data_IF_533108615728
#
_entry.id   IF_533108615728
#
_cell.length_a   1.000
_cell.length_b   1.000
_cell.length_c   1.000
_cell.angle_alpha   90.00
_cell.angle_beta   90.00
_cell.angle_gamma   90.00
#
_symmetry.space_group_name_H-M   'P 1'
#
loop_
_entity.id
_entity.type
_entity.pdbx_description
1 polymer ?
#
# COMPACT_ATOMS: atom_id res chain seq x y z
N UNK A 1 7.85 25.88 -7.55
CA UNK A 1 7.38 24.78 -7.17
C UNK A 1 6.35 24.88 -5.99
N UNK A 2 5.26 24.44 -5.80
CA UNK A 2 3.93 24.99 -4.81
C UNK A 2 4.83 23.79 -4.13
N UNK A 3 4.35 23.57 -2.43
CA UNK A 3 4.69 22.88 -1.91
C UNK A 3 3.72 21.26 -1.82
N UNK A 4 3.01 21.06 -2.66
CA UNK A 4 2.93 19.95 -2.80
C UNK A 4 3.23 19.20 -4.33
N UNK A 5 3.63 19.81 -4.96
CA UNK A 5 4.65 18.91 -6.27
C UNK A 5 5.70 19.09 -5.73
N UNK A 6 6.62 19.53 -4.74
CA UNK A 6 7.42 18.99 -4.05
C UNK A 6 7.28 18.11 -3.23
N UNK A 7 6.69 18.07 -2.77
CA UNK A 7 6.30 16.87 -1.70
C UNK A 7 6.33 15.25 -2.53
N UNK A 8 5.60 15.74 -3.89
CA UNK A 8 5.78 14.48 -4.91
C UNK A 8 7.27 14.54 -5.58
N UNK A 9 7.64 15.19 -5.54
CA UNK A 9 9.12 14.92 -6.36
C UNK A 9 9.91 14.53 -5.00
N UNK A 10 9.76 14.87 -3.98
CA UNK A 10 10.87 13.84 -2.82
C UNK A 10 9.96 12.91 -2.42
N UNK A 11 9.06 12.53 -2.64
CA UNK A 11 8.63 11.08 -2.75
C UNK A 11 8.92 10.01 -3.58
N UNK A 12 8.85 10.98 -5.04
CA UNK A 12 9.81 10.00 -5.96
C UNK A 12 11.66 9.95 -5.53
N UNK A 13 11.84 11.02 -5.29
CA UNK A 13 13.33 10.70 -4.99
C UNK A 13 14.13 9.79 -3.90
N UNK A 14 13.47 9.03 -3.10
CA UNK A 14 13.40 8.41 -2.36
C UNK A 14 13.55 7.05 -2.81
N UNK A 15 13.01 6.69 -3.86
CA UNK A 15 13.24 5.43 -4.91
C UNK A 15 14.45 4.77 -4.97
N UNK A 16 14.90 6.23 -5.32
CA UNK A 16 16.56 5.91 -5.57
C UNK A 16 17.45 5.45 -4.81
N UNK A 17 17.06 5.45 -3.52
CA UNK A 17 17.56 4.42 -2.27
C UNK A 17 17.07 3.45 -1.92
N UNK A 18 16.57 2.95 -2.98
CA UNK A 18 15.66 1.77 -3.13
C UNK A 18 14.40 0.93 -2.17
N UNK A 19 13.76 2.73 -1.57
CA UNK A 19 12.44 2.40 -0.70
C UNK A 19 11.48 2.63 -1.42
N UNK A 20 10.47 1.75 -1.77
CA UNK A 20 9.09 2.04 -2.52
C UNK A 20 8.38 2.79 -1.33
N UNK A 21 8.85 4.09 -0.83
CA UNK A 21 8.15 4.95 -0.12
C UNK A 21 6.79 5.73 -0.72
N UNK A 22 5.88 5.95 0.22
CA UNK A 22 4.72 6.43 0.21
C UNK A 22 4.61 7.83 0.05
N UNK A 23 5.35 8.38 0.77
CA UNK A 23 5.31 10.06 0.79
C UNK A 23 4.97 10.89 1.40
N UNK A 24 4.50 9.52 2.84
CA UNK A 24 3.81 10.98 3.92
C UNK A 24 4.71 11.57 4.41
N UNK A 25 6.19 10.87 4.78
CA UNK A 25 6.98 11.82 5.63
C UNK A 25 7.22 13.21 4.86
N UNK A 26 7.04 13.11 3.76
CA UNK A 26 7.48 14.64 2.76
C UNK A 26 6.44 15.66 2.59
N UNK A 27 5.15 14.80 2.92
CA UNK A 27 3.65 15.63 2.98
C UNK A 27 3.84 16.43 4.13
N UNK A 28 3.99 15.70 5.12
CA UNK A 28 3.84 16.21 6.70
C UNK A 28 5.05 17.05 6.69
N UNK A 29 6.41 16.93 6.36
CA UNK A 29 6.76 17.73 6.56
C UNK A 29 7.01 19.04 5.71
N UNK A 30 6.17 19.14 4.81
CA UNK A 30 5.86 20.32 3.76
C UNK A 30 4.76 20.93 4.39
N UNK A 31 3.58 20.41 4.46
CA UNK A 31 2.19 20.36 4.55
C UNK A 31 1.85 20.76 5.61
N UNK A 32 2.14 20.40 6.49
CA UNK A 32 1.70 20.29 8.36
C UNK A 32 1.49 21.68 8.80
N UNK A 33 0.54 21.92 9.64
CA UNK A 33 0.00 23.03 9.85
C UNK A 33 0.35 23.15 11.46
N UNK A 34 0.72 24.31 12.35
CA UNK A 34 0.16 24.10 13.59
C UNK A 34 -1.17 23.76 14.41
N UNK A 35 -1.19 22.55 15.49
CA UNK A 35 -2.01 22.02 16.02
C UNK A 35 -3.40 21.46 15.40
N UNK A 36 -2.76 21.00 13.92
CA UNK A 36 -3.34 20.35 13.13
C UNK A 36 -2.94 18.56 13.05
N UNK A 37 -3.75 17.63 13.12
CA UNK A 37 -3.40 16.32 12.17
C UNK A 37 -3.70 16.80 10.48
N UNK A 38 -2.88 16.18 9.90
CA UNK A 38 -3.25 15.69 8.29
C UNK A 38 -3.87 14.98 8.40
N UNK A 39 -5.03 14.71 6.97
CA UNK A 39 -5.21 13.03 6.14
C UNK A 39 -4.99 13.38 5.38
N UNK A 40 -4.30 12.28 4.67
CA UNK A 40 -3.31 12.03 3.35
C UNK A 40 -3.81 10.78 2.80
N UNK A 41 -4.70 11.06 1.81
CA UNK A 41 -5.10 10.49 0.32
C UNK A 41 -4.04 10.60 -0.47
N UNK A 42 -3.52 9.81 -1.36
CA UNK A 42 -2.31 9.84 -2.38
C UNK A 42 -2.86 9.15 -3.75
N UNK A 43 -2.01 9.60 -4.74
CA UNK A 43 -2.49 9.47 -6.27
C UNK A 43 -4.25 9.98 -6.45
N UNK A 44 -4.34 11.24 -6.88
CA UNK A 44 -3.67 11.93 -6.54
C UNK A 44 -3.04 12.54 -5.10
N UNK A 45 -2.07 13.20 -4.82
CA UNK A 45 -1.89 13.31 -3.54
C UNK A 45 -2.75 14.91 -2.80
N UNK A 46 -3.62 14.49 -1.76
CA UNK A 46 -4.52 15.20 -1.38
C UNK A 46 -4.59 15.47 0.35
N UNK A 47 -4.81 16.41 0.83
CA UNK A 47 -4.33 16.88 1.90
C UNK A 47 -5.45 17.43 2.51
N UNK A 48 -6.35 16.87 4.08
CA UNK A 48 -7.14 17.52 4.41
C UNK A 48 -6.81 18.16 5.94
N UNK A 49 -6.48 18.91 6.39
CA UNK A 49 -6.37 19.30 8.12
C UNK A 49 -7.22 18.82 8.86
N UNK A 50 -7.15 18.13 10.10
CA UNK A 50 -8.00 17.79 11.23
C UNK A 50 -7.53 18.59 12.18
N UNK A 51 -9.13 18.83 13.13
CA UNK A 51 -8.61 19.62 14.26
C UNK A 51 -8.29 18.51 15.12
N UNK A 52 -6.77 18.60 15.89
CA UNK A 52 -7.01 17.85 17.32
C UNK A 52 -7.20 18.23 18.61
N UNK A 53 -8.48 17.78 18.99
CA UNK A 53 -8.83 18.27 20.30
C UNK A 53 -7.77 18.48 21.46
N UNK A 54 -7.94 20.03 22.06
CA UNK A 54 -6.95 20.25 22.89
C UNK A 54 -7.07 19.98 24.03
N UNK A 55 -7.84 18.83 24.89
CA UNK A 55 -8.09 18.24 26.17
C UNK A 55 -6.85 16.73 25.72
N UNK A 56 -6.48 16.80 24.34
CA UNK A 56 -5.53 15.24 24.36
C UNK A 56 -3.63 15.55 24.04
N UNK A 57 -3.15 14.79 24.54
CA UNK A 57 -1.74 14.92 24.43
C UNK A 57 -1.05 13.59 24.10
N UNK A 58 -0.17 13.92 23.01
CA UNK A 58 0.87 13.17 22.50
C UNK A 58 1.91 12.76 23.62
N UNK A 59 1.90 11.32 23.63
CA UNK A 59 2.82 10.78 24.43
C UNK A 59 3.96 9.96 22.99
N UNK A 60 5.18 10.61 23.02
CA UNK A 60 6.34 9.64 22.37
C UNK A 60 7.25 9.03 23.18
N UNK A 61 7.01 7.54 23.17
CA UNK A 61 7.61 6.64 23.73
C UNK A 61 8.87 6.13 22.51
N UNK A 62 9.46 6.17 23.26
CA UNK A 62 11.08 5.42 22.28
C UNK A 62 11.02 4.54 22.92
N UNK A 63 11.25 3.24 21.05
CA UNK A 63 11.06 1.72 21.41
C UNK A 63 12.49 1.48 22.03
N UNK A 64 13.75 2.33 21.66
CA UNK A 64 15.43 1.99 21.44
C UNK A 64 15.55 1.14 20.65
N UNK A 65 14.84 0.98 19.59
CA UNK A 65 15.38 0.06 18.08
C UNK A 65 15.46 0.97 16.81
N UNK A 66 16.34 1.18 16.61
CA UNK A 66 16.90 1.95 15.34
C UNK A 66 16.33 1.03 13.92
N UNK A 67 15.23 1.92 13.21
CA UNK A 67 14.72 1.73 12.17
C UNK A 67 15.65 1.61 10.74
N UNK A 68 16.19 0.78 10.95
CA UNK A 68 17.36 0.55 9.74
C UNK A 68 16.91 0.00 7.88
N UNK A 69 16.73 1.50 7.46
CA UNK A 69 15.88 1.39 6.41
C UNK A 69 17.06 0.77 5.13
N UNK A 70 18.05 -0.39 5.42
CA UNK A 70 19.13 -0.43 4.55
C UNK A 70 18.93 -2.44 4.88
N UNK A 71 18.95 -3.24 3.97
CA UNK A 71 19.29 -4.55 4.01
C UNK A 71 18.06 -5.11 4.64
N UNK A 72 18.03 -6.30 5.61
CA UNK A 72 16.70 -7.25 5.67
C UNK A 72 15.45 -5.83 6.26
N UNK A 73 15.35 -5.21 6.75
CA UNK A 73 14.28 -4.00 6.66
C UNK A 73 13.62 -3.51 5.76
N UNK A 74 14.54 -3.31 4.81
CA UNK A 74 14.16 -2.93 3.27
C UNK A 74 13.98 -4.46 2.59
N UNK A 75 14.02 -5.30 2.49
CA UNK A 75 13.45 -6.25 1.88
C UNK A 75 12.22 -6.44 2.40
N UNK A 76 11.78 -6.86 3.76
CA UNK A 76 10.48 -6.81 4.49
C UNK A 76 9.55 -5.22 4.12
N UNK A 77 9.99 -4.25 3.68
CA UNK A 77 9.28 -3.14 3.33
C UNK A 77 9.02 -3.17 2.12
N UNK A 78 9.72 -3.38 1.25
CA UNK A 78 9.64 -3.44 -0.23
C UNK A 78 8.79 -4.89 -0.81
N UNK A 79 8.41 -6.07 0.42
CA UNK A 79 8.13 -7.19 0.01
C UNK A 79 6.13 -6.72 0.28
N UNK A 80 6.28 -5.74 1.51
CA UNK A 80 4.73 -5.10 1.98
C UNK A 80 3.99 -4.90 0.53
N UNK A 81 4.84 -3.80 -0.30
CA UNK A 81 5.08 -3.45 -1.24
C UNK A 81 4.10 -4.35 -2.93
N UNK A 82 5.38 -5.15 -2.73
CA UNK A 82 4.29 -6.45 -3.93
C UNK A 82 3.33 -7.00 -3.19
N UNK A 83 2.95 -7.16 -1.98
CA UNK A 83 2.07 -7.76 -1.51
C UNK A 83 0.63 -7.46 -1.74
N UNK A 84 0.68 -5.42 -1.73
CA UNK A 84 -0.20 -4.87 -2.26
C UNK A 84 -0.49 -4.96 -3.57
N UNK A 85 0.50 -5.44 -4.38
CA UNK A 85 0.42 -5.45 -6.04
C UNK A 85 -0.77 -6.74 -6.39
N UNK A 86 0.08 -7.67 -5.59
CA UNK A 86 -0.21 -8.76 -6.05
C UNK A 86 -2.11 -9.15 -5.77
N UNK A 87 -2.07 -8.32 -4.23
CA UNK A 87 -3.68 -8.20 -3.85
C UNK A 87 -4.58 -7.57 -4.87
N UNK A 88 -3.72 -6.32 -5.37
CA UNK A 88 -4.47 -5.99 -6.45
C UNK A 88 -5.29 -6.16 -7.71
N UNK A 89 -3.85 -7.24 -7.74
CA UNK A 89 -3.83 -8.17 -9.50
C UNK A 89 -5.07 -9.47 -9.09
N UNK A 90 -4.95 -10.13 -7.83
CA UNK A 90 -5.22 -11.08 -7.20
C UNK A 90 -7.09 -10.85 -6.92
N UNK A 91 -7.64 -9.59 -6.89
CA UNK A 91 -9.06 -8.90 -6.71
C UNK A 91 -9.04 -8.09 -7.86
N UNK A 92 -8.66 -7.74 -8.81
CA UNK A 92 -8.99 -7.55 -10.07
C UNK A 92 -9.31 -8.39 -10.84
N UNK A 93 -9.09 -9.94 -11.06
CA UNK A 93 -8.89 -10.74 -11.38
C UNK A 93 -10.15 -11.52 -11.28
N UNK A 94 -10.22 -11.64 -9.59
CA UNK A 94 -11.72 -12.06 -9.20
C UNK A 94 -13.02 -11.31 -9.70
N UNK A 95 -12.80 -9.68 -9.39
CA UNK A 95 -14.05 -8.95 -9.70
C UNK A 95 -14.40 -9.33 -10.75
N UNK A 96 -13.45 -9.39 -12.28
CA UNK A 96 -13.53 -9.12 -13.39
C UNK A 96 -14.25 -10.04 -13.58
N UNK A 97 -14.13 -11.71 -13.19
CA UNK A 97 -14.24 -12.81 -13.81
C UNK A 97 -15.93 -13.14 -13.24
N UNK A 98 -16.36 -12.34 -11.70
CA UNK A 98 -17.77 -12.29 -11.74
C UNK A 98 -18.69 -11.60 -12.14
N UNK A 99 -18.18 -10.41 -12.78
CA UNK A 99 -19.36 -9.05 -12.77
C UNK A 99 -19.33 -9.20 -14.33
N UNK A 100 -18.57 -10.17 -15.45
CA UNK A 100 -18.28 -9.63 -17.03
C UNK A 100 -17.95 -8.53 -17.27
N UNK A 101 -17.30 -7.22 -16.36
CA UNK A 101 -16.87 -6.22 -16.31
C UNK A 101 -15.81 -5.70 -16.10
N UNK A 102 -15.06 -5.29 -17.32
CA UNK A 102 -13.55 -4.84 -17.02
C UNK A 102 -13.14 -4.23 -16.25
N UNK A 103 -12.64 -4.35 -14.82
CA UNK A 103 -12.47 -3.64 -14.18
C UNK A 103 -10.79 -3.56 -13.80
N UNK A 104 -10.64 -2.17 -13.88
CA UNK A 104 -9.43 -1.97 -14.04
C UNK A 104 -9.15 -1.73 -12.58
N UNK A 105 -8.70 -2.29 -11.57
CA UNK A 105 -8.27 -2.01 -10.20
C UNK A 105 -6.80 -1.42 -10.26
N UNK A 106 -6.69 -0.21 -10.06
CA UNK A 106 -5.35 0.01 -10.20
C UNK A 106 -4.97 0.11 -8.54
N UNK A 107 -5.03 0.32 -7.77
CA UNK A 107 -5.24 0.47 -6.32
C UNK A 107 -5.88 -0.41 -5.03
N UNK A 108 -5.56 -0.46 -4.25
CA UNK A 108 -6.46 -1.32 -2.78
C UNK A 108 -7.67 -0.14 -2.59
N UNK A 109 -6.90 1.21 -2.40
CA UNK A 109 -7.58 2.30 -2.62
C UNK A 109 -9.23 2.42 -3.03
N UNK A 110 -8.94 2.07 -4.59
CA UNK A 110 -10.12 1.44 -5.18
C UNK A 110 -11.38 1.41 -4.95
N UNK A 111 -11.21 0.09 -3.82
CA UNK A 111 -11.94 -0.68 -3.20
C UNK A 111 -13.31 0.01 -1.94
N UNK A 112 -12.64 1.49 -1.70
CA UNK A 112 -13.76 2.60 -0.79
C UNK A 112 -14.60 2.59 -1.78
N UNK A 113 -14.88 2.85 -3.26
CA UNK A 113 -16.11 3.09 -3.39
C UNK A 113 -16.98 1.65 -3.74
N UNK A 114 -16.67 0.00 -3.01
CA UNK A 114 -17.69 -0.63 -2.87
C UNK A 114 -18.55 -0.70 -1.52
N UNK A 115 -19.35 -1.43 -1.32
CA UNK A 115 -19.67 -1.61 -0.15
C UNK A 115 -19.12 -2.76 0.46
N UNK A 116 -18.83 -2.31 1.99
CA UNK A 116 -18.08 -2.87 2.78
C UNK A 116 -18.21 -4.66 2.60
N UNK A 117 -19.63 -5.18 2.31
CA UNK A 117 -19.86 -6.23 2.47
C UNK A 117 -19.50 -7.31 1.06
N UNK A 118 -19.25 -6.02 -0.45
CA UNK A 118 -18.80 -6.77 -0.90
C UNK A 118 -17.06 -6.69 -1.23
N UNK A 119 -16.15 -5.37 -0.25
CA UNK A 119 -15.24 -5.49 -0.20
C UNK A 119 -14.83 -7.08 0.48
N UNK A 120 -15.46 -7.09 1.94
CA UNK A 120 -15.36 -8.55 2.56
C UNK A 120 -15.12 -9.77 1.90
N UNK A 121 -16.43 -9.68 1.15
CA UNK A 121 -16.71 -11.01 -0.20
C UNK A 121 -15.46 -10.97 -1.04
N UNK A 122 -15.04 -9.98 -1.73
CA UNK A 122 -13.80 -10.36 -2.56
C UNK A 122 -12.62 -10.70 -1.73
N UNK A 123 -12.48 -9.58 -0.59
CA UNK A 123 -11.38 -10.38 -0.06
C UNK A 123 -11.22 -11.77 0.48
N UNK A 124 -12.32 -12.28 0.69
CA UNK A 124 -13.16 -13.69 1.53
C UNK A 124 -12.50 -14.79 0.70
N UNK A 125 -12.33 -14.63 -0.83
CA UNK A 125 -12.04 -15.50 -1.69
C UNK A 125 -10.13 -15.31 -2.40
N UNK A 126 -9.41 -14.49 -1.77
CA UNK A 126 -8.17 -14.39 -1.45
C UNK A 126 -7.47 -15.61 -1.35
N UNK A 127 -6.39 -16.10 -1.28
CA UNK A 127 -5.91 -17.36 -0.83
C UNK A 127 -5.81 -17.24 0.52
N UNK A 128 -6.28 -17.98 1.51
CA UNK A 128 -5.88 -17.72 3.19
C UNK A 128 -4.64 -18.23 3.21
N UNK A 129 -3.95 -19.02 2.37
CA UNK A 129 -2.43 -19.61 2.44
C UNK A 129 -1.17 -18.74 1.95
N UNK A 130 -0.33 -18.61 2.21
CA UNK A 130 0.50 -17.11 1.07
C UNK A 130 0.65 -18.14 0.03
N UNK A 131 0.87 -17.32 -1.05
CA UNK A 131 0.87 -17.59 -2.19
C UNK A 131 2.30 -17.62 -2.90
N UNK A 132 2.92 -18.40 -3.43
CA UNK A 132 3.86 -18.65 -4.04
C UNK A 132 4.11 -17.10 -5.43
N UNK A 133 4.97 -17.23 -6.31
CA UNK A 133 4.72 -16.51 -7.55
C UNK A 133 3.97 -17.13 -8.63
N UNK A 134 4.65 -18.66 -8.69
CA UNK A 134 3.93 -19.62 -9.62
C UNK A 134 2.74 -19.67 -9.26
N UNK A 135 1.74 -20.11 -8.17
CA UNK A 135 0.18 -19.77 -7.54
C UNK A 135 -0.16 -18.66 -8.05
N UNK A 136 0.45 -17.64 -7.81
CA UNK A 136 -0.73 -16.06 -8.35
C UNK A 136 -0.69 -16.05 -9.60
N UNK A 137 -0.14 -16.18 -10.52
CA UNK A 137 0.47 -16.41 -11.44
C UNK A 137 -0.20 -16.96 -12.24
N UNK A 138 -0.51 -18.56 -11.97
CA UNK A 138 -1.54 -19.50 -12.63
C UNK A 138 -2.85 -18.50 -11.89
N UNK A 139 -3.17 -18.22 -11.01
CA UNK A 139 -4.74 -17.73 -10.72
C UNK A 139 -4.64 -16.60 -11.39
N UNK A 140 -4.06 -15.49 -11.87
CA UNK A 140 -4.33 -14.36 -12.79
C UNK A 140 -4.21 -14.72 -14.12
N UNK A 141 -3.75 -15.59 -14.85
CA UNK A 141 -3.66 -16.87 -15.99
C UNK A 141 -2.28 -15.54 -16.73
N UNK A 142 -1.33 -15.05 -16.16
CA UNK A 142 -0.19 -14.44 -16.40
C UNK A 142 0.89 -15.05 -16.56
N UNK A 143 1.71 -14.84 -18.05
CA UNK A 143 3.16 -15.57 -17.88
C UNK A 143 4.35 -15.49 -17.05
N UNK A 144 4.65 -16.26 -16.20
CA UNK A 144 5.78 -16.26 -14.82
C UNK A 144 6.65 -15.04 -15.36
N UNK A 145 7.27 -15.11 -17.02
CA UNK A 145 7.91 -14.00 -17.28
C UNK A 145 7.69 -12.27 -16.69
N UNK A 146 6.19 -11.95 -17.44
CA UNK A 146 5.48 -10.87 -17.49
C UNK A 146 5.48 -10.62 -15.94
N UNK A 147 4.84 -11.91 -15.54
CA UNK A 147 4.62 -11.23 -13.72
C UNK A 147 5.48 -11.13 -12.81
N UNK A 148 6.57 -11.66 -12.99
CA UNK A 148 7.64 -10.97 -12.58
C UNK A 148 8.22 -9.29 -12.96
N UNK A 149 8.16 -9.80 -14.46
CA UNK A 149 8.39 -7.63 -14.26
C UNK A 149 7.31 -6.82 -13.94
N UNK A 150 5.79 -7.10 -14.26
CA UNK A 150 5.18 -6.13 -14.10
C UNK A 150 4.55 -5.90 -12.30
N UNK A 151 4.78 -7.01 -11.42
CA UNK A 151 4.52 -7.32 -10.08
C UNK A 151 5.58 -7.36 -9.41
N UNK A 152 6.56 -7.59 -9.45
CA UNK A 152 7.79 -7.69 -8.29
C UNK A 152 8.85 -6.75 -8.98
N UNK A 153 8.98 -6.17 -10.17
CA UNK A 153 9.69 -5.11 -9.95
C UNK A 153 9.53 -3.69 -9.24
N UNK A 154 10.59 -3.48 -8.41
CA UNK A 154 10.61 -1.89 -8.11
C UNK A 154 10.83 -1.17 -9.02
N UNK A 155 10.45 0.11 -8.77
CA UNK A 155 10.56 1.53 -9.85
C UNK A 155 11.58 1.74 -9.61
N UNK A 156 12.90 1.08 -8.52
CA UNK A 156 14.35 1.29 -8.64
C UNK A 156 15.30 0.27 -9.54
N UNK A 157 13.90 -0.73 -10.02
CA UNK A 157 15.06 -1.83 -10.37
C UNK A 157 15.36 -3.08 -9.96
N UNK A 158 15.03 -3.26 -8.73
CA UNK A 158 15.17 -4.16 -8.01
C UNK A 158 14.34 -4.77 -8.17
N UNK A 159 14.45 -6.38 -7.98
CA UNK A 159 13.16 -7.59 -8.03
C UNK A 159 13.54 -8.05 -6.32
N UNK A 160 11.78 -8.06 -6.15
CA UNK A 160 11.59 -9.03 -4.74
C UNK A 160 11.34 -10.03 -4.65
N UNK A 161 12.20 -10.85 -4.37
CA UNK A 161 13.11 -12.60 -3.76
C UNK A 161 11.04 -12.51 -3.33
N UNK A 162 11.09 -14.16 -3.95
CA UNK A 162 10.25 -14.83 -3.14
C UNK A 162 10.25 -14.99 -1.61
N UNK A 163 9.48 -15.39 -0.77
CA UNK A 163 9.52 -15.02 0.54
C UNK A 163 9.45 -16.68 0.80
N UNK A 164 10.58 -17.10 2.47
CA UNK A 164 10.26 -18.58 2.77
C UNK A 164 8.50 -18.77 2.98
N UNK A 165 7.75 -19.35 2.18
CA UNK A 165 6.41 -19.94 2.34
C UNK A 165 5.07 -18.51 1.74
N UNK A 166 5.76 -18.04 0.84
CA UNK A 166 4.88 -17.51 -0.03
C UNK A 166 4.68 -15.63 0.58
N UNK A 167 4.13 -15.36 -0.19
CA UNK A 167 3.43 -13.86 -0.01
C UNK A 167 2.10 -13.90 0.63
N UNK A 168 1.81 -12.78 2.08
CA UNK A 168 1.02 -13.06 2.95
C UNK A 168 -0.28 -11.81 2.21
N UNK A 169 -0.48 -12.12 1.27
CA UNK A 169 -1.28 -11.51 0.01
C UNK A 169 -3.00 -10.73 0.62
N UNK A 170 -3.38 -12.01 1.10
CA UNK A 170 -4.87 -12.08 2.06
C UNK A 170 -4.78 -10.74 3.56
N UNK A 171 -3.54 -11.56 4.41
CA UNK A 171 -3.40 -10.27 5.48
C UNK A 171 -3.28 -9.02 5.27
N UNK A 172 -2.41 -8.59 4.11
CA UNK A 172 -1.70 -7.10 3.70
C UNK A 172 -3.14 -6.80 3.10
N UNK A 173 -4.00 -7.35 2.19
CA UNK A 173 -4.99 -6.62 1.91
C UNK A 173 -6.24 -6.25 3.11
N UNK A 174 -6.42 -7.32 4.00
CA UNK A 174 -7.12 -7.27 5.18
C UNK A 174 -6.67 -6.01 5.77
N UNK A 175 -5.20 -5.86 5.88
CA UNK A 175 -4.63 -5.22 6.77
C UNK A 175 -5.36 -3.12 5.92
N UNK A 176 -4.63 -3.18 5.13
CA UNK A 176 -4.64 -2.09 4.44
C UNK A 176 -6.57 -1.49 4.72
N UNK A 177 -7.33 -1.99 3.92
CA UNK A 177 -8.78 -1.72 4.15
C UNK A 177 -9.13 -1.62 5.57
N UNK A 178 -8.13 -2.58 6.75
CA UNK A 178 -8.72 -1.97 8.05
C UNK A 178 -8.01 -0.53 8.30
N UNK A 179 -6.62 -0.39 8.04
CA UNK A 179 -6.18 0.90 8.68
C UNK A 179 -7.00 1.86 7.72
N UNK A 180 -7.19 2.20 6.21
CA UNK A 180 -8.35 2.69 5.66
C UNK A 180 -9.54 3.26 6.19
N UNK A 181 -10.04 2.44 6.55
CA UNK A 181 -11.39 2.42 7.82
C UNK A 181 -11.36 3.31 9.26
N UNK A 182 -10.02 2.87 9.73
CA UNK A 182 -10.11 3.33 10.83
C UNK A 182 -9.39 5.10 10.68
N UNK A 183 -8.57 5.19 9.53
CA UNK A 183 -8.14 6.47 8.74
C UNK A 183 -9.75 7.13 8.79
N UNK A 184 -10.38 6.95 8.74
CA UNK A 184 -12.07 7.28 8.40
C UNK A 184 -13.03 7.69 9.34
N UNK A 185 -13.16 7.07 10.16
CA UNK A 185 -12.93 7.12 11.71
C UNK A 185 -12.35 7.92 12.41
N UNK A 186 -11.51 8.13 12.49
CA UNK A 186 -10.18 9.20 13.35
C UNK A 186 -10.91 10.80 12.75
N UNK A 187 -11.62 10.92 11.79
CA UNK A 187 -11.67 11.82 10.84
C UNK A 187 -13.17 12.53 11.03
#
# INVERSE_FOLDING_TARGET
LEKRDMAELLARGERYVGTEGGGMDQAISLLAEPKKALKIDFFPLNVSPVSVPEDYSFVVCNSLITAEKSGAARDEYNRRVVECRLGVALLDHVLTDRARTARNLTMLAGLKNMSVERQMTAVDQLPDKPVSIKEAANIIGMPLGKFRETLLNLRGGEVVKEPRGGFKVKQRVRHVLSEGKRVEQAV
#
